data_IF_494361067811
#
_entry.id   IF_494361067811
#
_cell.length_a   1.000
_cell.length_b   1.000
_cell.length_c   1.000
_cell.angle_alpha   90.00
_cell.angle_beta   90.00
_cell.angle_gamma   90.00
#
_symmetry.space_group_name_H-M   'P 1'
#
loop_
_entity.id
_entity.type
_entity.pdbx_description
1 polymer ?
#
# COMPACT_ATOMS: atom_id res chain seq x y z
N UNK A 1 11.61 13.37 -10.42
CA UNK A 1 12.37 11.95 -11.34
C UNK A 1 11.29 12.21 -12.56
N UNK A 2 12.40 12.35 -13.76
CA UNK A 2 12.42 12.60 -14.86
C UNK A 2 11.01 11.81 -15.97
N UNK A 3 10.06 11.63 -15.56
CA UNK A 3 9.16 10.74 -16.41
C UNK A 3 8.99 10.35 -18.06
N UNK A 4 9.74 11.17 -18.62
CA UNK A 4 10.25 11.29 -19.84
C UNK A 4 11.34 9.74 -20.34
N UNK A 5 11.79 9.38 -19.23
CA UNK A 5 12.40 7.88 -19.40
C UNK A 5 11.62 6.66 -18.59
N UNK A 6 10.28 6.54 -19.02
CA UNK A 6 9.19 5.63 -18.26
C UNK A 6 10.08 3.98 -18.85
N UNK A 7 10.87 4.19 -19.84
CA UNK A 7 11.50 2.92 -20.70
C UNK A 7 12.61 2.68 -19.71
N UNK A 8 13.57 3.57 -19.47
CA UNK A 8 15.08 3.56 -18.21
C UNK A 8 14.33 3.20 -17.19
N UNK A 9 13.45 3.73 -16.90
CA UNK A 9 12.70 3.27 -15.25
C UNK A 9 12.39 2.15 -15.00
N UNK A 10 11.45 1.37 -16.03
CA UNK A 10 11.04 0.33 -15.67
C UNK A 10 12.15 -1.09 -16.19
N UNK A 11 13.05 -0.84 -16.78
CA UNK A 11 14.26 -1.43 -17.38
C UNK A 11 15.54 -1.72 -16.18
N UNK A 12 15.10 -0.40 -14.97
CA UNK A 12 16.07 -0.26 -13.96
C UNK A 12 15.25 -1.12 -12.67
N UNK A 13 13.92 -0.92 -12.82
CA UNK A 13 13.23 -1.50 -11.72
C UNK A 13 12.94 -3.20 -12.02
N UNK A 14 13.29 -3.61 -13.14
CA UNK A 14 13.53 -4.91 -13.09
C UNK A 14 14.15 -5.69 -12.74
N UNK A 15 15.55 -5.03 -12.68
CA UNK A 15 16.44 -5.88 -11.68
C UNK A 15 16.42 -5.90 -10.31
N UNK A 16 15.80 -4.53 -9.41
CA UNK A 16 15.20 -4.45 -8.30
C UNK A 16 14.09 -5.99 -7.90
N UNK A 17 13.00 -6.04 -8.98
CA UNK A 17 12.04 -7.00 -9.19
C UNK A 17 12.64 -8.83 -9.39
N UNK A 18 13.74 -8.51 -9.85
CA UNK A 18 14.63 -9.84 -10.09
C UNK A 18 15.16 -10.23 -8.63
N UNK A 19 16.02 -9.26 -7.81
CA UNK A 19 16.67 -9.10 -6.77
C UNK A 19 15.51 -9.51 -5.99
N UNK A 20 14.58 -8.89 -5.51
CA UNK A 20 13.83 -9.06 -4.94
C UNK A 20 12.98 -10.31 -4.29
N UNK A 21 12.60 -11.09 -6.25
CA UNK A 21 12.53 -12.48 -6.07
C UNK A 21 13.34 -13.37 -5.79
N UNK A 22 14.58 -13.23 -5.79
CA UNK A 22 15.91 -13.80 -5.48
C UNK A 22 15.74 -14.62 -4.38
N UNK A 23 15.76 -12.73 -3.22
CA UNK A 23 15.88 -13.31 -1.90
C UNK A 23 14.64 -13.84 -0.91
N UNK A 24 13.07 -13.16 -1.36
CA UNK A 24 11.79 -13.88 -0.84
C UNK A 24 12.26 -15.65 -0.79
N UNK A 25 11.17 -15.69 0.38
CA UNK A 25 11.18 -16.75 0.59
C UNK A 25 9.67 -17.27 -0.15
N UNK A 26 9.65 -19.05 -0.71
CA UNK A 26 8.75 -19.26 -1.37
C UNK A 26 7.40 -19.14 -0.90
N UNK A 27 6.09 -18.71 -1.56
CA UNK A 27 4.88 -18.60 -0.98
C UNK A 27 4.44 -17.25 -0.28
N UNK A 28 5.35 -16.18 0.22
CA UNK A 28 5.63 -15.18 0.05
C UNK A 28 4.79 -13.79 -0.42
N UNK A 29 4.40 -13.22 0.30
CA UNK A 29 3.43 -11.87 -0.71
C UNK A 29 4.47 -10.54 -0.93
N UNK A 30 4.42 -10.23 -1.67
CA UNK A 30 4.79 -8.38 -1.99
C UNK A 30 3.42 -7.89 -2.94
N UNK A 31 3.45 -6.63 -2.02
CA UNK A 31 2.16 -5.44 -1.81
C UNK A 31 3.17 -4.11 -2.62
N UNK A 32 2.87 -3.82 -3.93
CA UNK A 32 3.55 -2.53 -4.61
C UNK A 32 2.38 -1.62 -4.56
N UNK A 33 2.25 -0.21 -4.08
CA UNK A 33 1.73 0.62 -3.99
C UNK A 33 2.22 1.70 -5.48
N UNK A 34 0.98 1.73 -6.05
CA UNK A 34 1.32 2.27 -7.43
C UNK A 34 0.05 3.46 -7.81
N UNK A 35 0.54 4.36 -8.91
CA UNK A 35 -0.82 4.83 -9.44
C UNK A 35 -0.33 5.22 -10.97
N UNK A 36 -1.34 5.25 -11.68
CA UNK A 36 -0.94 5.22 -13.02
C UNK A 36 -0.83 7.10 -13.74
N UNK A 37 0.88 7.17 -14.52
CA UNK A 37 1.40 8.55 -15.26
C UNK A 37 0.39 8.95 -15.83
N UNK A 38 0.01 10.67 -15.41
CA UNK A 38 -0.42 11.62 -16.49
C UNK A 38 0.34 11.87 -18.01
N UNK A 39 0.10 11.58 -19.08
CA UNK A 39 0.50 12.10 -19.89
C UNK A 39 0.56 13.43 -20.07
N UNK A 40 1.22 14.37 -20.84
CA UNK A 40 1.32 16.14 -20.89
C UNK A 40 1.35 15.99 -22.49
N UNK A 41 0.78 16.69 -22.93
CA UNK A 41 0.68 16.95 -24.58
C UNK A 41 2.21 17.58 -24.86
N UNK A 42 2.66 18.31 -23.92
CA UNK A 42 4.03 19.39 -24.36
C UNK A 42 5.11 18.30 -24.65
N UNK A 43 5.11 17.36 -23.33
CA UNK A 43 5.92 16.22 -22.93
C UNK A 43 5.86 15.04 -23.74
N UNK A 44 4.67 14.40 -23.63
CA UNK A 44 4.10 13.59 -24.19
C UNK A 44 3.83 13.32 -25.62
N UNK A 45 3.41 14.23 -26.22
CA UNK A 45 2.81 14.26 -27.55
C UNK A 45 1.21 14.19 -27.37
N UNK A 46 0.54 13.54 -26.29
CA UNK A 46 -0.32 13.25 -26.48
C UNK A 46 -1.25 13.77 -24.41
N UNK A 47 -2.69 14.09 -24.47
CA UNK A 47 -2.93 13.75 -22.84
C UNK A 47 -3.62 12.28 -23.10
N UNK A 48 -2.97 11.97 -21.97
CA UNK A 48 -3.72 10.65 -21.51
C UNK A 48 -3.24 10.11 -19.95
N UNK A 49 -3.24 8.61 -20.18
CA UNK A 49 -2.57 7.98 -18.82
C UNK A 49 -1.44 6.72 -19.39
N UNK A 50 -0.39 6.77 -18.88
CA UNK A 50 0.97 5.73 -19.31
C UNK A 50 0.24 4.54 -17.98
N UNK A 51 -0.27 3.65 -18.59
CA UNK A 51 -0.38 2.25 -17.55
C UNK A 51 1.07 1.78 -17.08
N UNK A 52 1.17 2.54 -16.15
CA UNK A 52 2.53 2.20 -14.75
C UNK A 52 2.05 1.13 -14.42
N UNK A 53 1.16 0.61 -13.88
CA UNK A 53 0.58 -0.65 -12.87
C UNK A 53 0.64 -1.75 -13.92
N UNK A 54 0.46 -1.68 -15.10
CA UNK A 54 0.98 -2.99 -15.86
C UNK A 54 1.93 -3.15 -16.72
N UNK A 55 2.98 -1.67 -16.60
CA UNK A 55 4.30 -2.08 -16.85
C UNK A 55 4.82 -2.70 -15.28
N UNK A 56 4.72 -2.22 -14.08
CA UNK A 56 5.30 -3.17 -13.14
C UNK A 56 4.55 -4.65 -12.59
N UNK A 57 3.66 -4.97 -13.44
CA UNK A 57 2.66 -6.38 -12.84
C UNK A 57 3.75 -6.92 -14.44
N UNK A 58 4.01 -6.45 -15.69
CA UNK A 58 5.18 -7.33 -16.08
C UNK A 58 6.31 -7.05 -15.75
N UNK A 59 6.96 -6.74 -14.90
CA UNK A 59 8.17 -6.61 -14.52
C UNK A 59 8.28 -7.70 -13.55
N UNK A 60 7.19 -7.74 -12.18
CA UNK A 60 7.52 -8.74 -11.23
C UNK A 60 6.75 -10.11 -12.06
N UNK A 61 6.37 -10.14 -13.00
CA UNK A 61 5.73 -11.43 -13.65
C UNK A 61 7.03 -12.06 -14.58
N UNK A 62 7.59 -11.45 -15.46
CA UNK A 62 8.91 -11.25 -15.83
C UNK A 62 10.13 -11.95 -15.05
N UNK A 63 10.60 -11.65 -13.54
CA UNK A 63 10.88 -11.99 -12.74
C UNK A 63 10.56 -13.02 -11.96
N UNK A 64 9.04 -13.91 -12.41
CA UNK A 64 8.91 -14.91 -11.60
C UNK A 64 7.97 -15.16 -10.49
N UNK A 65 7.46 -13.98 -10.77
CA UNK A 65 6.33 -13.62 -9.82
C UNK A 65 4.86 -14.31 -10.18
N UNK A 66 4.11 -15.01 -8.95
CA UNK A 66 2.75 -14.50 -9.76
C UNK A 66 1.89 -13.66 -9.72
N UNK A 67 1.35 -12.84 -10.40
CA UNK A 67 0.33 -11.67 -10.15
C UNK A 67 -0.61 -12.67 -9.37
N UNK A 68 -0.96 -12.11 -8.44
CA UNK A 68 -2.20 -12.55 -7.24
C UNK A 68 -3.35 -11.63 -7.07
N UNK A 69 -3.51 -10.27 -7.77
CA UNK A 69 -4.92 -9.31 -8.22
C UNK A 69 -4.03 -7.94 -7.39
N UNK A 70 -4.58 -7.05 -7.37
CA UNK A 70 -4.77 -6.04 -7.09
C UNK A 70 -6.44 -5.36 -6.28
N UNK A 71 -5.58 -4.24 -5.71
CA UNK A 71 -6.87 -3.25 -5.27
C UNK A 71 -6.85 -1.87 -5.59
N UNK A 72 -8.13 -1.29 -5.59
CA UNK A 72 -8.16 0.02 -5.97
C UNK A 72 -8.44 1.15 -4.93
N UNK A 73 -7.43 2.06 -4.81
CA UNK A 73 -7.85 3.02 -3.75
C UNK A 73 -8.44 4.31 -4.61
N UNK A 74 -9.55 3.83 -3.77
CA UNK A 74 -10.27 5.61 -4.56
C UNK A 74 -9.95 6.83 -3.81
N UNK A 75 -9.86 7.91 -4.46
CA UNK A 75 -9.02 8.91 -4.45
C UNK A 75 -10.44 9.89 -4.62
N UNK A 76 -10.68 10.94 -4.49
CA UNK A 76 -11.38 12.20 -4.07
C UNK A 76 -11.41 12.88 -5.77
N UNK A 77 -12.10 13.08 -6.83
CA UNK A 77 -11.77 13.25 -7.81
C UNK A 77 -11.60 14.87 -7.86
N UNK A 78 -12.45 15.72 -7.31
CA UNK A 78 -12.22 17.10 -6.68
C UNK A 78 -10.88 17.18 -5.79
N UNK A 79 -10.45 16.46 -4.87
CA UNK A 79 -8.99 16.64 -4.56
C UNK A 79 -8.35 16.48 -5.55
N UNK A 80 -8.14 15.42 -6.32
CA UNK A 80 -7.08 15.32 -7.46
C UNK A 80 -6.87 15.83 -8.90
N UNK A 81 -8.53 16.61 -8.80
CA UNK A 81 -8.36 18.11 -10.06
C UNK A 81 -7.94 19.36 -9.01
N UNK A 82 -7.85 19.58 -8.22
CA UNK A 82 -7.57 20.88 -7.71
C UNK A 82 -5.70 20.21 -7.33
N UNK A 83 -5.01 19.33 -6.58
CA UNK A 83 -3.82 18.94 -6.69
C UNK A 83 -3.13 18.69 -8.41
N UNK A 84 -3.74 18.36 -8.80
CA UNK A 84 -2.67 17.82 -10.44
C UNK A 84 -3.18 19.00 -11.22
N UNK A 85 -4.59 19.96 -11.17
CA UNK A 85 -4.42 20.59 -12.26
C UNK A 85 -4.82 19.98 -13.66
N UNK A 86 -4.67 18.79 -13.71
CA UNK A 86 -4.91 18.24 -14.83
C UNK A 86 -5.91 18.16 -16.18
N UNK A 87 -5.99 18.89 -16.98
CA UNK A 87 -6.51 19.87 -18.10
C UNK A 87 -7.81 18.33 -18.03
N UNK A 88 -8.08 17.15 -18.68
CA UNK A 88 -9.13 16.47 -18.62
C UNK A 88 -9.83 15.77 -17.13
N UNK A 89 -9.46 15.88 -16.20
CA UNK A 89 -10.21 16.14 -14.83
C UNK A 89 -10.63 17.28 -14.21
N UNK A 90 -10.53 18.61 -14.87
CA UNK A 90 -11.08 19.82 -14.29
C UNK A 90 -12.15 19.33 -14.68
N UNK A 91 -12.89 19.62 -13.84
CA UNK A 91 -14.96 20.18 -13.86
C UNK A 91 -15.54 20.85 -14.70
N UNK A 92 -14.85 21.82 -15.04
CA UNK A 92 -15.18 22.59 -16.18
C UNK A 92 -15.45 21.87 -17.92
N UNK A 93 -14.17 20.64 -17.78
CA UNK A 93 -13.98 20.37 -19.48
C UNK A 93 -15.46 19.83 -19.72
N UNK A 94 -16.46 19.30 -18.95
CA UNK A 94 -17.45 18.88 -19.17
C UNK A 94 -18.28 19.63 -19.74
N UNK A 95 -18.17 21.09 -19.46
CA UNK A 95 -19.16 21.78 -20.73
C UNK A 95 -18.10 22.46 -21.79
N UNK A 96 -16.88 22.34 -22.03
CA UNK A 96 -15.96 22.79 -23.03
C UNK A 96 -16.23 21.36 -23.95
N UNK A 97 -15.74 20.37 -23.94
CA UNK A 97 -15.40 19.14 -24.42
C UNK A 97 -15.22 18.02 -23.84
N UNK A 98 -16.85 17.39 -23.84
CA UNK A 98 -17.07 16.05 -22.99
C UNK A 98 -15.68 15.19 -23.14
N UNK A 99 -15.58 14.78 -24.62
CA UNK A 99 -14.78 14.01 -24.95
C UNK A 99 -13.45 14.14 -25.05
N UNK A 100 -12.92 15.16 -23.81
CA UNK A 100 -11.34 15.11 -23.30
C UNK A 100 -11.62 15.06 -21.69
N UNK A 101 -13.01 14.85 -21.44
CA UNK A 101 -13.14 14.20 -20.05
C UNK A 101 -12.54 13.12 -19.61
N UNK A 102 -12.26 12.83 -18.39
CA UNK A 102 -11.53 11.03 -18.12
C UNK A 102 -11.72 11.29 -16.28
N UNK A 103 -12.04 10.10 -16.01
CA UNK A 103 -12.20 9.56 -14.50
C UNK A 103 -10.86 10.26 -13.94
N UNK A 104 -11.10 10.06 -12.63
CA UNK A 104 -10.15 9.78 -11.55
C UNK A 104 -9.32 9.01 -11.42
N UNK A 105 -7.93 9.84 -10.78
CA UNK A 105 -6.60 8.73 -11.00
C UNK A 105 -6.75 7.97 -9.47
N UNK A 106 -6.85 6.54 -9.85
CA UNK A 106 -7.17 5.95 -8.35
C UNK A 106 -5.61 5.96 -8.15
N UNK A 107 -5.55 5.47 -6.82
CA UNK A 107 -3.80 4.47 -6.65
C UNK A 107 -4.41 3.14 -6.40
N UNK A 108 -3.59 2.05 -7.04
CA UNK A 108 -3.26 0.60 -6.90
C UNK A 108 -2.32 0.17 -5.45
N UNK A 109 -2.97 -0.64 -5.07
CA UNK A 109 -2.23 -1.98 -4.65
C UNK A 109 -2.14 -3.29 -5.38
N UNK A 110 -1.13 -3.04 -5.86
CA UNK A 110 -0.60 -4.50 -6.87
C UNK A 110 0.07 -5.57 -5.72
N UNK A 111 -0.68 -6.78 -5.97
CA UNK A 111 -0.21 -8.02 -5.24
C UNK A 111 0.35 -8.90 -6.06
N UNK A 112 1.27 -9.45 -5.39
CA UNK A 112 2.45 -10.74 -5.97
C UNK A 112 2.44 -11.84 -4.96
N UNK A 113 2.86 -13.15 -5.48
CA UNK A 113 3.34 -14.09 -4.53
C UNK A 113 4.38 -14.75 -5.75
N UNK A 114 5.67 -14.97 -4.49
CA UNK A 114 6.25 -16.06 -5.15
C UNK A 114 6.29 -17.22 -5.04
N UNK A 115 6.37 -17.92 -6.01
CA UNK A 115 5.74 -19.32 -6.48
C UNK A 115 6.44 -20.35 -5.86
N UNK A 116 5.85 -21.35 -4.85
CA UNK A 116 6.39 -22.35 -4.19
C UNK A 116 5.64 -22.56 -2.66
N UNK A 117 5.49 -23.65 -2.06
CA UNK A 117 4.90 -23.73 -0.99
C UNK A 117 5.42 -22.72 0.23
N UNK A 118 4.60 -22.63 1.02
CA UNK A 118 5.31 -21.51 2.00
C UNK A 118 5.50 -22.63 3.41
N UNK A 119 6.80 -22.90 3.64
CA UNK A 119 6.76 -24.00 4.86
C UNK A 119 6.67 -23.20 5.92
N UNK A 120 6.52 -22.28 6.21
CA UNK A 120 6.13 -21.26 7.53
C UNK A 120 5.02 -20.53 7.70
N UNK A 121 3.85 -21.29 7.14
CA UNK A 121 2.57 -20.67 7.46
C UNK A 121 1.83 -19.17 8.48
N UNK A 122 1.43 -17.99 7.59
CA UNK A 122 1.40 -17.48 8.42
C UNK A 122 -0.67 -17.32 8.89
N UNK A 123 -0.30 -17.53 10.11
CA UNK A 123 -1.96 -17.61 10.73
C UNK A 123 -2.25 -16.66 11.75
N UNK A 124 -2.95 -15.92 10.88
CA UNK A 124 -3.52 -14.68 11.49
C UNK A 124 -4.70 -15.84 13.14
N UNK A 125 -3.80 -14.98 14.44
CA UNK A 125 -3.93 -15.34 15.95
C UNK A 125 -5.61 -15.61 15.75
N UNK A 126 -5.99 -16.91 15.41
CA UNK A 126 -7.07 -17.63 15.70
C UNK A 126 -7.62 -16.93 17.26
N UNK A 127 -8.86 -16.36 17.77
CA UNK A 127 -8.94 -16.02 18.60
C UNK A 127 -8.64 -16.99 20.47
N UNK A 128 -8.66 -18.58 19.88
CA UNK A 128 -8.10 -19.38 20.86
C UNK A 128 -7.01 -19.17 21.52
N UNK A 129 -6.00 -18.62 21.32
CA UNK A 129 -4.52 -18.23 21.30
C UNK A 129 -4.32 -16.91 22.29
N UNK A 130 -5.68 -16.52 23.26
CA UNK A 130 -5.25 -15.10 23.97
C UNK A 130 -4.09 -15.20 24.86
N UNK A 131 -3.94 -16.34 25.15
CA UNK A 131 -2.32 -16.67 26.34
C UNK A 131 -0.79 -16.17 25.75
N UNK A 132 -0.99 -16.82 24.30
CA UNK A 132 0.01 -16.17 23.56
C UNK A 132 0.31 -15.29 23.13
N UNK A 133 -1.11 -14.38 22.52
CA UNK A 133 -1.02 -13.20 22.16
C UNK A 133 -0.55 -12.17 23.08
N UNK A 134 -0.93 -12.28 24.16
CA UNK A 134 -0.77 -11.48 25.65
C UNK A 134 0.66 -11.96 25.92
N UNK A 135 1.89 -12.94 26.02
CA UNK A 135 2.57 -13.27 25.97
C UNK A 135 3.74 -12.41 25.22
N UNK A 136 3.23 -12.20 23.77
CA UNK A 136 4.24 -11.36 23.16
C UNK A 136 3.91 -10.30 23.18
N UNK A 137 2.65 -9.56 23.61
CA UNK A 137 2.83 -7.87 23.36
C UNK A 137 3.39 -7.80 25.02
N UNK A 138 3.45 -8.78 25.48
CA UNK A 138 3.90 -8.39 26.99
C UNK A 138 5.47 -8.32 27.22
N UNK A 139 6.08 -9.74 25.98
CA UNK A 139 7.82 -9.36 26.11
C UNK A 139 7.90 -7.68 25.66
N UNK A 140 7.38 -7.50 24.44
CA UNK A 140 7.52 -6.34 23.68
C UNK A 140 7.49 -4.96 24.67
N UNK A 141 6.71 -5.12 25.34
CA UNK A 141 6.27 -4.14 26.52
C UNK A 141 7.26 -4.10 27.36
N UNK A 142 7.78 -4.90 27.91
CA UNK A 142 9.03 -5.26 28.90
C UNK A 142 10.27 -4.44 28.01
N UNK A 143 10.43 -5.00 26.44
CA UNK A 143 11.68 -3.96 26.00
C UNK A 143 11.54 -2.18 25.84
N UNK A 144 10.29 -1.84 25.60
CA UNK A 144 9.69 -0.62 25.52
C UNK A 144 9.93 -0.28 27.00
N UNK A 145 9.64 -0.76 27.87
CA UNK A 145 9.52 -0.18 29.38
C UNK A 145 11.58 -0.44 29.78
N UNK A 146 12.15 -1.48 29.54
CA UNK A 146 13.48 -1.34 29.64
C UNK A 146 14.58 0.10 28.82
N UNK A 147 13.65 0.63 27.01
CA UNK A 147 14.14 1.47 26.75
C UNK A 147 13.87 2.73 27.33
N UNK A 148 12.96 3.04 28.15
CA UNK A 148 12.61 4.36 28.74
C UNK A 148 11.35 4.75 27.69
N UNK A 149 10.86 3.85 26.74
CA UNK A 149 9.75 4.36 25.94
C UNK A 149 8.00 3.74 26.50
N UNK A 150 8.08 3.31 27.56
CA UNK A 150 6.88 2.70 28.50
C UNK A 150 7.34 2.85 29.63
N UNK A 151 6.47 3.63 30.67
CA UNK A 151 6.49 4.31 32.05
C UNK A 151 6.22 2.59 33.06
N UNK A 152 5.51 1.73 32.87
CA UNK A 152 5.21 0.44 33.39
C UNK A 152 4.76 -0.52 32.23
N UNK A 153 4.54 -1.96 32.98
CA UNK A 153 4.26 -2.91 32.11
C UNK A 153 3.40 -3.45 32.94
N UNK A 154 1.86 -2.85 31.61
CA UNK A 154 0.37 -3.73 32.38
C UNK A 154 0.52 -5.13 33.02
N UNK A 155 -0.43 -5.58 33.60
CA UNK A 155 -0.58 -6.89 34.17
C UNK A 155 -1.80 -7.79 32.52
N UNK A 156 -1.18 -8.70 32.71
CA UNK A 156 -1.85 -10.06 31.70
C UNK A 156 -3.25 -9.69 31.47
N UNK A 157 -4.55 -9.13 32.36
CA UNK A 157 -5.86 -9.02 32.21
C UNK A 157 -5.65 -7.87 31.34
N UNK A 158 -4.72 -6.36 32.12
CA UNK A 158 -4.83 -5.49 31.03
C UNK A 158 -4.66 -5.65 29.78
N UNK A 159 -3.44 -6.54 29.44
CA UNK A 159 -3.19 -6.40 28.24
C UNK A 159 -4.09 -7.45 27.59
N UNK A 160 -4.73 -8.34 27.96
CA UNK A 160 -5.78 -9.06 27.36
C UNK A 160 -7.18 -8.00 26.81
N UNK A 161 -7.35 -7.26 27.86
CA UNK A 161 -8.54 -6.59 27.80
C UNK A 161 -8.15 -5.29 26.42
N UNK A 162 -6.68 -5.14 26.33
CA UNK A 162 -6.28 -4.66 24.65
C UNK A 162 -6.27 -5.15 23.88
N UNK A 163 -5.65 -6.23 23.83
CA UNK A 163 -5.72 -7.09 22.33
C UNK A 163 -7.17 -6.98 21.87
N UNK A 164 -7.49 -6.77 21.02
CA UNK A 164 -9.12 -6.56 20.57
C UNK A 164 -9.49 -8.16 19.94
N UNK A 165 -10.48 -8.36 20.42
CA UNK A 165 -10.75 -9.61 20.38
C UNK A 165 -11.55 -10.02 18.67
N UNK A 166 -10.43 -9.90 18.30
CA UNK A 166 -10.45 -9.59 16.89
C UNK A 166 -10.54 -11.03 16.32
N UNK A 167 -12.04 -11.36 16.60
CA UNK A 167 -12.39 -12.50 15.47
C UNK A 167 -12.23 -11.95 13.98
N UNK A 168 -11.30 -12.38 13.15
CA UNK A 168 -11.33 -12.06 11.70
C UNK A 168 -12.71 -12.67 11.25
N UNK A 169 -13.73 -11.74 11.57
CA UNK A 169 -15.12 -11.65 11.19
C UNK A 169 -15.17 -11.52 9.59
N UNK A 170 -16.54 -12.08 9.11
CA UNK A 170 -16.67 -11.59 7.91
C UNK A 170 -16.57 -10.65 7.01
N UNK A 171 -16.99 -9.64 8.01
CA UNK A 171 -17.26 -8.54 7.84
C UNK A 171 -16.04 -7.57 7.93
N UNK A 172 -15.22 -8.40 8.56
CA UNK A 172 -13.46 -7.51 8.93
C UNK A 172 -13.20 -7.68 7.49
N UNK A 173 -13.24 -9.12 7.45
CA UNK A 173 -12.48 -9.85 6.09
C UNK A 173 -12.79 -9.13 4.71
N UNK A 174 -14.41 -9.17 4.63
CA UNK A 174 -14.69 -8.42 3.35
C UNK A 174 -14.34 -6.86 2.96
N UNK A 175 -14.11 -6.09 4.47
CA UNK A 175 -12.86 -4.83 3.86
C UNK A 175 -11.91 -4.76 3.37
N UNK A 176 -11.27 -5.99 4.19
CA UNK A 176 -9.62 -5.70 3.71
C UNK A 176 -9.85 -6.83 2.44
N UNK A 177 -10.31 -7.80 2.21
CA UNK A 177 -10.35 -8.25 0.77
C UNK A 177 -11.09 -7.69 -0.20
N UNK A 178 -12.01 -6.26 -0.13
CA UNK A 178 -12.26 -5.51 -1.21
C UNK A 178 -11.29 -5.15 -2.21
N UNK A 179 -11.86 -5.32 -3.30
CA UNK A 179 -11.23 -5.13 -4.42
C UNK A 179 -11.17 -3.59 -4.51
N UNK A 180 -12.12 -2.66 -3.90
CA UNK A 180 -11.83 -0.99 -3.79
C UNK A 180 -11.58 -0.64 -2.28
N UNK A 181 -11.28 0.07 -2.06
CA UNK A 181 -10.62 0.07 -0.82
C UNK A 181 -10.92 1.89 -0.97
N UNK A 182 -11.96 2.50 0.27
CA UNK A 182 -13.08 4.04 -0.73
C UNK A 182 -12.77 4.51 0.81
N UNK A 183 -12.09 4.54 2.10
CA UNK A 183 -12.42 4.30 3.18
C UNK A 183 -10.32 4.75 4.17
N UNK A 184 -9.70 4.54 2.81
CA UNK A 184 -8.16 5.02 2.81
C UNK A 184 -7.91 6.62 3.33
N UNK A 185 -7.86 6.74 4.62
CA UNK A 185 -7.23 8.22 4.67
C UNK A 185 -6.17 8.90 4.23
N UNK A 186 -5.99 9.47 3.32
CA UNK A 186 -4.81 10.53 2.75
C UNK A 186 -4.29 10.96 3.38
N UNK A 187 -4.56 11.68 4.04
CA UNK A 187 -3.78 12.24 5.17
C UNK A 187 -2.77 11.26 6.83
N UNK A 188 -3.32 9.94 6.41
CA UNK A 188 -2.97 9.42 7.32
C UNK A 188 -1.47 8.61 7.18
N UNK A 189 -0.26 9.26 7.15
CA UNK A 189 0.79 9.25 7.11
C UNK A 189 2.09 9.44 8.36
N UNK A 190 2.96 8.48 7.94
CA UNK A 190 4.49 8.76 8.99
C UNK A 190 5.07 9.90 9.26
N UNK A 191 4.72 10.73 8.00
CA UNK A 191 5.58 12.22 8.22
C UNK A 191 4.82 13.24 9.36
N UNK A 192 3.72 12.74 9.42
CA UNK A 192 2.79 13.82 10.74
C UNK A 192 3.96 14.68 11.66
N UNK A 193 4.81 13.88 12.62
CA UNK A 193 5.74 14.17 13.42
C UNK A 193 7.44 14.00 12.90
N UNK A 194 7.81 15.31 12.60
CA UNK A 194 9.40 15.92 12.20
C UNK A 194 10.33 16.47 13.41
N UNK A 195 11.27 15.49 13.09
CA UNK A 195 12.45 16.00 14.27
C UNK A 195 12.75 17.04 12.91
N UNK A 196 13.16 18.15 13.88
CA UNK A 196 13.87 18.96 13.20
C UNK A 196 14.80 18.85 12.34
N UNK A 197 15.36 18.40 10.92
CA UNK A 197 16.25 18.11 10.42
C UNK A 197 16.09 16.62 9.52
N UNK A 198 14.53 16.35 9.46
CA UNK A 198 14.28 15.40 8.42
C UNK A 198 14.16 15.61 7.22
N UNK A 199 14.36 15.30 6.54
CA UNK A 199 13.91 15.16 4.75
C UNK A 199 12.31 14.87 4.89
N UNK A 200 11.63 15.69 4.07
CA UNK A 200 10.34 15.18 4.22
C UNK A 200 9.88 14.13 2.43
N UNK A 201 9.30 13.14 2.82
CA UNK A 201 9.33 12.19 2.14
C UNK A 201 8.23 12.94 1.10
N UNK A 202 8.55 12.92 -0.08
CA UNK A 202 7.78 13.44 -1.50
C UNK A 202 5.83 13.14 -1.46
N UNK A 203 6.23 11.41 -1.18
CA UNK A 203 5.01 10.47 -1.53
C UNK A 203 5.04 9.75 -0.04
N UNK A 204 4.42 10.08 0.98
CA UNK A 204 4.48 9.04 2.19
C UNK A 204 3.36 7.71 1.87
N UNK A 205 3.85 6.85 1.76
CA UNK A 205 2.54 5.75 1.94
C UNK A 205 1.95 6.10 3.28
N UNK A 206 0.29 5.92 2.95
CA UNK A 206 -0.30 5.97 4.06
C UNK A 206 -0.31 4.71 4.82
N UNK A 207 -0.73 4.66 6.32
CA UNK A 207 -0.51 3.29 7.65
C UNK A 207 -1.67 2.66 7.22
N UNK A 208 -3.14 3.31 6.76
CA UNK A 208 -4.10 1.86 6.47
C UNK A 208 -4.02 1.41 5.56
N UNK A 209 -3.17 1.70 4.28
CA UNK A 209 -2.93 0.36 3.31
C UNK A 209 -1.54 -0.08 4.35
N UNK A 210 -0.89 0.41 4.33
CA UNK A 210 0.14 -0.82 5.24
C UNK A 210 -0.68 -1.52 6.11
N UNK A 211 -1.43 -1.32 6.98
CA UNK A 211 -2.16 -2.62 7.94
C UNK A 211 -3.09 -2.99 7.48
N UNK A 212 -3.41 -2.70 6.59
CA UNK A 212 -4.34 -3.35 5.12
C UNK A 212 -3.25 -4.76 4.82
N UNK A 213 -2.58 -4.10 4.05
CA UNK A 213 -1.35 -5.39 3.64
C UNK A 213 -1.26 -6.50 4.75
N UNK A 214 -0.33 -5.79 5.91
CA UNK A 214 -0.22 -7.03 7.11
C UNK A 214 -1.42 -7.57 7.67
N UNK A 215 -2.21 -6.96 7.72
CA UNK A 215 -3.64 -7.77 7.42
C UNK A 215 -4.26 -9.05 6.88
N UNK A 216 -3.84 -8.80 5.69
CA UNK A 216 -4.42 -9.64 4.53
C UNK A 216 -3.37 -10.77 4.56
N UNK A 217 -2.17 -10.65 4.17
CA UNK A 217 -0.55 -11.29 4.40
C UNK A 217 0.19 -11.47 5.45
#
# INVERSE_FOLDING_TARGET
GNAGEGGAFINQYAFFAEALTRVMKPGRMVCVHCTDMPMRKGRDGAIGLQDFSGDLIKAHTDAGMIYHGRSTIWKDPVVEMQRTKALGLLYKQIRKDSAMNRVGMPDYMLFFRKDGDNPDRIEHCAPGDMKEAVKIVRKWLHEMHRLGLASSVPSDDAIAALIPHAEFDVYEWQKLASPVWMDIQQGNVLNRMKAAGDERHVCPLQLDVIDRCLRLY
#
